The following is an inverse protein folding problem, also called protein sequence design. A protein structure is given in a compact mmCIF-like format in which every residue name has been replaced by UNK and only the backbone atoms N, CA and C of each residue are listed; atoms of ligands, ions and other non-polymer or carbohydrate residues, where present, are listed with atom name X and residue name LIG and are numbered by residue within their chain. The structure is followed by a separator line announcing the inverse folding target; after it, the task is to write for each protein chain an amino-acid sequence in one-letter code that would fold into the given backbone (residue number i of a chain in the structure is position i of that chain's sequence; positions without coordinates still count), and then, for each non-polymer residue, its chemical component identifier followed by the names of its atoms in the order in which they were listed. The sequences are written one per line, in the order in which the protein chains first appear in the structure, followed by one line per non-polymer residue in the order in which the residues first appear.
data_IF_708131621829
#
_entry.id   IF_708131621829
#
_cell.length_a   1.000
_cell.length_b   1.000
_cell.length_c   1.000
_cell.angle_alpha   90.00
_cell.angle_beta   90.00
_cell.angle_gamma   90.00
#
_symmetry.space_group_name_H-M   'P 1'
#
loop_
_entity.id
_entity.type
_entity.pdbx_description
1 polymer ?
#
# COMPACT_ATOMS: atom_id res chain seq x y z
N UNK A 1 26.83 60.90 -30.60
CA UNK A 1 25.28 60.14 -30.61
C UNK A 1 25.50 58.48 -30.17
N UNK A 2 25.35 58.79 -28.59
CA UNK A 2 25.27 57.41 -28.03
C UNK A 2 24.67 56.98 -28.25
N UNK A 3 24.11 55.51 -29.16
CA UNK A 3 22.46 54.47 -28.82
C UNK A 3 23.01 53.72 -27.82
N UNK A 4 21.83 53.78 -26.65
CA UNK A 4 21.79 52.99 -25.45
C UNK A 4 21.25 51.84 -26.22
N UNK A 5 21.20 50.59 -26.08
CA UNK A 5 21.02 49.50 -26.10
C UNK A 5 20.15 49.11 -24.87
N UNK A 6 18.84 48.87 -24.85
CA UNK A 6 18.05 48.73 -23.57
C UNK A 6 17.84 46.71 -23.81
N UNK A 7 18.46 46.37 -22.68
CA UNK A 7 18.08 44.81 -22.60
C UNK A 7 16.80 44.62 -21.81
N UNK A 8 15.98 44.22 -22.53
CA UNK A 8 15.11 43.86 -22.04
C UNK A 8 14.96 42.64 -21.31
N UNK A 9 15.27 42.33 -20.43
CA UNK A 9 15.27 40.93 -19.56
C UNK A 9 13.66 40.87 -19.47
N UNK A 10 13.15 39.77 -20.38
CA UNK A 10 12.00 39.02 -20.27
C UNK A 10 12.01 38.18 -19.08
N UNK A 11 11.34 38.66 -18.21
CA UNK A 11 10.84 38.16 -16.53
C UNK A 11 10.44 36.90 -17.28
N UNK A 12 10.53 35.58 -17.19
CA UNK A 12 10.48 34.49 -17.31
C UNK A 12 8.73 34.21 -16.70
N UNK A 13 7.67 34.46 -17.04
CA UNK A 13 6.55 34.36 -16.25
C UNK A 13 6.58 32.75 -15.56
N UNK A 14 6.61 32.89 -14.20
CA UNK A 14 6.75 31.27 -13.38
C UNK A 14 5.48 30.66 -14.20
N UNK A 15 5.77 29.74 -14.46
CA UNK A 15 4.27 29.07 -14.47
C UNK A 15 3.77 28.56 -13.60
N UNK A 16 2.26 28.62 -13.46
CA UNK A 16 1.48 27.94 -12.37
C UNK A 16 1.96 26.57 -12.22
N UNK A 17 2.31 26.39 -10.40
CA UNK A 17 2.42 24.59 -10.02
C UNK A 17 1.31 23.99 -10.87
N UNK A 18 1.91 22.52 -11.14
CA UNK A 18 1.02 21.89 -11.05
C UNK A 18 0.37 20.89 -9.91
N UNK A 19 -0.99 21.42 -9.71
CA UNK A 19 -1.31 20.84 -8.06
C UNK A 19 -1.73 19.25 -7.59
N UNK A 20 -1.12 18.55 -7.57
CA UNK A 20 -1.51 17.25 -6.80
C UNK A 20 -2.40 16.93 -5.97
N UNK A 21 -3.58 16.71 -5.40
CA UNK A 21 -4.13 16.61 -4.02
C UNK A 21 -4.24 14.91 -3.62
N UNK A 22 -3.71 15.10 -2.42
CA UNK A 22 -3.10 13.81 -1.66
C UNK A 22 -3.94 13.88 -0.26
N UNK A 23 -5.15 13.25 -0.05
CA UNK A 23 -5.70 12.56 0.59
C UNK A 23 -5.51 11.73 1.27
N UNK A 24 -4.84 11.62 2.79
CA UNK A 24 -4.36 10.21 3.45
C UNK A 24 -4.67 10.58 4.89
N UNK A 25 -4.89 8.99 5.41
CA UNK A 25 -5.07 9.27 7.14
C UNK A 25 -3.25 9.68 7.37
N UNK A 26 -3.67 11.22 8.56
CA UNK A 26 -2.31 11.46 8.64
C UNK A 26 -2.42 11.49 10.45
N UNK A 27 -3.41 11.28 10.61
CA UNK A 27 -3.44 11.22 12.30
C UNK A 27 -4.70 9.79 12.50
N UNK A 28 -4.47 9.60 13.68
CA UNK A 28 -5.83 8.29 13.82
C UNK A 28 -5.28 6.75 13.84
N UNK A 29 -5.96 5.92 13.69
CA UNK A 29 -5.38 4.46 13.87
C UNK A 29 -4.62 3.63 12.29
N UNK A 30 -5.19 4.67 11.29
CA UNK A 30 -4.06 4.34 10.08
C UNK A 30 -3.58 5.28 9.40
N UNK A 31 -3.12 6.19 10.60
CA UNK A 31 -1.72 7.18 10.35
C UNK A 31 -0.39 6.56 9.91
N UNK A 32 0.15 5.44 10.64
CA UNK A 32 1.31 4.58 10.33
C UNK A 32 1.42 4.19 9.21
N UNK A 33 0.09 3.64 8.15
CA UNK A 33 0.17 3.69 6.62
C UNK A 33 0.59 4.93 5.96
N UNK A 34 -0.79 5.65 6.24
CA UNK A 34 -0.85 7.27 5.38
C UNK A 34 0.84 7.95 5.74
N UNK A 35 1.31 8.10 6.58
CA UNK A 35 2.07 8.75 6.49
C UNK A 35 3.24 7.97 5.52
N UNK A 36 3.43 6.92 5.92
CA UNK A 36 4.54 6.41 4.87
C UNK A 36 4.43 6.42 3.31
N UNK A 37 2.85 6.23 2.92
CA UNK A 37 2.33 6.70 1.74
C UNK A 37 2.99 8.05 1.30
N UNK A 38 2.65 9.10 2.65
CA UNK A 38 3.18 10.44 1.92
C UNK A 38 4.41 10.72 1.54
N UNK A 39 5.30 9.82 2.16
CA UNK A 39 6.13 10.28 2.22
C UNK A 39 6.95 9.42 0.91
N UNK A 40 6.25 8.60 0.12
CA UNK A 40 6.85 7.67 -1.06
C UNK A 40 6.53 8.91 -2.02
N UNK A 41 5.14 9.16 -1.87
CA UNK A 41 4.46 10.88 -2.93
C UNK A 41 5.69 11.34 -2.88
N UNK A 42 6.23 12.47 -1.84
CA UNK A 42 6.99 13.45 -1.70
C UNK A 42 8.61 12.79 -1.80
N UNK A 43 8.85 11.68 -1.70
CA UNK A 43 10.18 11.85 -2.36
C UNK A 43 9.86 11.66 -3.78
N UNK A 44 9.11 10.85 -4.62
CA UNK A 44 8.73 11.04 -5.91
C UNK A 44 8.72 12.45 -6.74
N UNK A 45 7.87 13.39 -6.18
CA UNK A 45 7.74 14.77 -6.17
C UNK A 45 9.01 15.52 -6.11
N UNK A 46 10.22 14.86 -4.93
CA UNK A 46 11.11 16.44 -5.29
C UNK A 46 12.12 15.52 -6.33
N UNK A 47 12.13 14.35 -6.51
CA UNK A 47 12.98 13.85 -7.75
C UNK A 47 12.67 14.61 -9.17
N UNK A 48 11.01 14.72 -9.20
CA UNK A 48 10.62 15.65 -10.38
C UNK A 48 10.76 16.93 -10.28
N UNK A 49 11.00 17.18 -9.05
CA UNK A 49 11.30 19.24 -8.71
C UNK A 49 12.38 19.11 -9.01
N UNK A 50 13.72 18.37 -8.76
CA UNK A 50 14.81 18.41 -8.53
C UNK A 50 15.08 18.63 -10.29
N UNK A 51 14.43 17.44 -11.12
CA UNK A 51 14.75 17.60 -12.38
C UNK A 51 14.05 18.67 -13.19
N UNK A 52 13.68 19.80 -12.31
CA UNK A 52 13.13 20.59 -13.17
C UNK A 52 11.48 20.82 -13.64
N UNK A 53 11.14 19.52 -13.11
CA UNK A 53 9.38 19.87 -13.07
C UNK A 53 8.89 18.46 -14.24
N UNK A 54 7.70 18.91 -14.40
CA UNK A 54 7.00 18.68 -15.78
C UNK A 54 6.90 20.04 -16.41
N UNK A 55 7.44 19.55 -18.01
CA UNK A 55 7.50 21.27 -18.79
C UNK A 55 7.55 22.45 -18.09
N UNK A 56 8.57 22.30 -16.91
CA UNK A 56 8.98 23.60 -16.83
C UNK A 56 8.23 24.13 -15.21
N UNK A 57 6.63 23.02 -15.33
CA UNK A 57 6.48 23.65 -14.23
C UNK A 57 6.79 22.40 -13.00
N UNK A 58 6.65 22.94 -11.44
CA UNK A 58 6.63 22.01 -10.40
C UNK A 58 5.47 21.76 -9.60
N UNK A 59 5.31 20.82 -9.25
CA UNK A 59 4.91 19.98 -9.04
C UNK A 59 4.50 19.98 -7.16
N UNK A 60 2.87 20.86 -7.00
CA UNK A 60 2.59 21.37 -5.57
C UNK A 60 1.85 20.13 -5.08
N UNK A 61 2.04 19.90 -3.62
CA UNK A 61 1.51 18.86 -3.52
C UNK A 61 0.44 19.53 -2.32
N UNK A 62 -0.75 19.22 -2.62
CA UNK A 62 -1.71 19.87 -1.50
C UNK A 62 -2.67 18.50 -0.50
N UNK A 63 -1.47 18.42 0.76
CA UNK A 63 -2.34 17.39 0.92
C UNK A 63 -3.05 17.62 2.57
N UNK A 64 -3.94 16.19 2.53
CA UNK A 64 -5.21 17.02 3.43
C UNK A 64 -5.16 15.99 4.60
N UNK A 65 -5.24 15.49 5.54
CA UNK A 65 -5.80 14.39 6.25
C UNK A 65 -7.02 14.32 6.53
N UNK A 66 -7.14 12.91 6.09
CA UNK A 66 -8.60 12.45 6.28
C UNK A 66 -9.38 11.36 7.24
N UNK A 67 -8.23 11.23 8.18
CA UNK A 67 -8.20 10.52 9.72
C UNK A 67 -8.54 9.28 9.38
N UNK A 68 -8.68 8.60 8.08
CA UNK A 68 -9.20 7.40 8.19
C UNK A 68 -10.71 7.46 7.97
N UNK A 69 -11.70 8.58 8.18
CA UNK A 69 -12.87 8.24 8.65
C UNK A 69 -13.43 9.24 7.13
N UNK A 70 -14.82 7.75 7.09
CA UNK A 70 -15.37 8.26 5.78
C UNK A 70 -16.16 9.72 6.03
N UNK A 71 -16.72 10.19 6.15
CA UNK A 71 -17.20 11.50 6.29
C UNK A 71 -16.19 12.76 6.17
N UNK A 72 -15.29 12.61 6.79
CA UNK A 72 -13.74 13.47 6.60
C UNK A 72 -12.73 13.01 5.07
N UNK A 73 -13.13 11.81 4.96
CA UNK A 73 -12.41 11.48 3.47
C UNK A 73 -13.52 12.42 2.36
N UNK A 74 -14.49 12.34 2.59
CA UNK A 74 -15.75 12.39 1.22
C UNK A 74 -15.63 14.15 1.22
N UNK A 75 -15.46 14.94 2.60
CA UNK A 75 -15.15 16.71 2.46
C UNK A 75 -14.03 16.77 2.01
N UNK A 76 -12.99 15.79 2.43
CA UNK A 76 -11.34 16.32 1.76
C UNK A 76 -11.20 16.44 0.05
N UNK A 77 -11.92 15.21 -0.16
CA UNK A 77 -12.53 14.72 -1.91
C UNK A 77 -13.14 15.88 -2.28
N UNK A 78 -13.80 16.59 -2.00
CA UNK A 78 -14.83 17.62 -2.17
C UNK A 78 -13.87 18.99 -2.68
N UNK A 79 -12.98 19.22 -1.19
CA UNK A 79 -12.34 20.07 -1.11
C UNK A 79 -11.43 20.37 -1.88
N UNK A 80 -10.45 19.20 -2.42
CA UNK A 80 -9.36 19.47 -3.25
C UNK A 80 -10.07 19.38 -4.57
N UNK A 81 -11.14 19.15 -4.81
CA UNK A 81 -11.51 18.73 -6.24
C UNK A 81 -12.19 20.24 -6.67
N UNK A 82 -12.92 20.83 -5.60
CA UNK A 82 -13.53 22.32 -5.98
C UNK A 82 -13.06 23.41 -5.53
N UNK A 83 -12.59 23.26 -4.68
CA UNK A 83 -11.77 24.94 -3.86
C UNK A 83 -10.23 24.77 -4.11
N UNK A 84 -9.70 23.77 -4.07
CA UNK A 84 -8.29 23.65 -4.45
C UNK A 84 -8.09 23.43 -5.95
N UNK A 85 -8.96 23.25 -6.87
CA UNK A 85 -8.87 22.79 -8.00
C UNK A 85 -7.84 21.94 -8.40
N UNK A 86 -7.41 20.88 -7.82
CA UNK A 86 -6.25 20.10 -8.36
C UNK A 86 -6.26 19.25 -9.06
N UNK A 87 -5.37 19.50 -9.95
CA UNK A 87 -4.93 18.69 -11.64
C UNK A 87 -4.69 17.35 -12.10
N UNK A 88 -4.61 16.74 -10.78
CA UNK A 88 -4.86 14.99 -10.17
C UNK A 88 -4.87 14.76 -9.19
N UNK A 89 -5.30 13.80 -8.74
CA UNK A 89 -5.18 13.03 -7.18
C UNK A 89 -4.23 11.92 -7.38
N UNK A 90 -3.19 11.72 -6.09
CA UNK A 90 -2.24 10.43 -5.69
C UNK A 90 -2.22 10.23 -4.26
N UNK A 91 -2.92 9.26 -4.04
CA UNK A 91 -3.63 9.08 -2.54
C UNK A 91 -4.84 8.09 -2.19
N UNK A 92 -5.06 8.19 -0.89
CA UNK A 92 -5.98 7.35 -0.61
C UNK A 92 -5.46 6.02 0.73
N UNK A 93 -6.00 5.70 1.19
CA UNK A 93 -5.77 4.38 2.53
C UNK A 93 -6.38 4.07 3.43
N UNK A 94 -6.82 2.96 3.43
CA UNK A 94 -7.99 2.65 4.24
C UNK A 94 -9.39 2.60 3.56
N UNK A 95 -9.45 1.44 3.25
CA UNK A 95 -11.11 0.87 2.45
C UNK A 95 -12.30 1.75 2.71
N UNK A 96 -12.65 1.16 3.94
CA UNK A 96 -14.14 1.94 4.23
C UNK A 96 -13.88 3.91 3.63
N UNK A 97 -12.97 4.37 4.45
CA UNK A 97 -12.32 5.51 4.70
C UNK A 97 -12.74 5.98 2.31
N UNK A 98 -11.87 5.05 1.60
CA UNK A 98 -11.31 5.66 0.97
C UNK A 98 -12.40 5.28 -0.32
N UNK A 99 -13.62 3.94 -0.04
CA UNK A 99 -14.86 4.28 -0.66
C UNK A 99 -15.80 5.17 -0.61
N UNK A 100 -15.68 6.30 -0.02
CA UNK A 100 -16.23 7.34 0.76
C UNK A 100 -15.76 8.48 -0.26
N UNK A 101 -14.40 8.66 -0.39
CA UNK A 101 -13.33 9.63 -1.08
C UNK A 101 -13.81 9.36 -2.50
N UNK A 102 -13.81 8.56 -2.82
CA UNK A 102 -14.17 7.75 -4.41
C UNK A 102 -15.70 8.24 -4.90
N UNK A 103 -16.52 7.76 -3.73
CA UNK A 103 -17.57 7.86 -4.05
C UNK A 103 -18.04 9.59 -4.54
N UNK A 104 -17.33 10.47 -3.66
CA UNK A 104 -17.38 11.91 -3.57
C UNK A 104 -16.80 12.32 -4.70
N UNK A 105 -16.04 12.05 -5.38
CA UNK A 105 -15.02 12.29 -6.67
C UNK A 105 -16.08 11.50 -7.89
N UNK A 106 -16.87 10.94 -7.93
CA UNK A 106 -17.07 9.86 -9.09
C UNK A 106 -17.71 10.83 -9.98
N UNK A 107 -17.99 11.95 -9.39
CA UNK A 107 -19.20 13.26 -10.62
C UNK A 107 -17.84 13.83 -10.82
N UNK A 108 -16.39 13.79 -10.33
CA UNK A 108 -15.72 15.14 -11.22
C UNK A 108 -14.85 14.35 -11.93
N UNK A 109 -15.07 12.99 -11.93
CA UNK A 109 -14.00 12.03 -13.05
C UNK A 109 -12.29 11.97 -13.27
N UNK A 110 -11.99 12.55 -11.73
CA UNK A 110 -10.35 13.36 -12.08
C UNK A 110 -9.55 12.46 -12.46
N UNK A 111 -8.30 12.25 -12.86
CA UNK A 111 -7.30 11.72 -13.11
C UNK A 111 -7.33 11.30 -11.37
N UNK A 112 -7.36 9.97 -10.94
CA UNK A 112 -6.72 9.25 -9.63
C UNK A 112 -6.18 7.98 -9.62
N UNK A 113 -5.00 8.07 -9.39
CA UNK A 113 -3.88 7.03 -8.88
C UNK A 113 -3.91 6.99 -7.55
N UNK A 114 -4.33 5.41 -7.38
CA UNK A 114 -4.87 5.22 -5.56
C UNK A 114 -3.64 4.09 -5.39
N UNK A 115 -2.56 4.54 -4.46
CA UNK A 115 -1.69 3.78 -4.08
C UNK A 115 -1.89 2.76 -2.81
N UNK A 116 -3.06 3.10 -2.60
CA UNK A 116 -3.55 1.94 -0.97
C UNK A 116 -5.01 1.07 -1.45
N UNK A 117 -5.41 0.55 -0.01
CA UNK A 117 -6.39 -0.28 -0.48
C UNK A 117 -6.83 -1.31 -0.93
N UNK A 118 -7.30 -2.56 -0.14
CA UNK A 118 -7.63 -3.84 -1.32
C UNK A 118 -8.80 -4.01 -0.68
N UNK A 119 -9.65 -3.38 -0.51
CA UNK A 119 -11.74 -4.09 -0.42
C UNK A 119 -11.44 -4.07 -2.07
N UNK A 120 -12.16 -5.33 -2.14
CA UNK A 120 -12.81 -6.02 -3.52
C UNK A 120 -13.75 -4.53 -4.11
N UNK A 121 -14.96 -4.34 -3.00
CA UNK A 121 -15.89 -3.47 -3.09
C UNK A 121 -15.18 -1.87 -3.81
N UNK A 122 -14.35 -1.79 -3.49
CA UNK A 122 -13.72 -0.69 -4.45
C UNK A 122 -13.74 -0.91 -5.89
N UNK A 123 -12.85 -1.83 -5.94
CA UNK A 123 -12.88 -2.74 -7.48
C UNK A 123 -14.19 -2.70 -8.52
N UNK A 124 -15.28 -3.22 -7.32
CA UNK A 124 -16.52 -3.50 -8.06
C UNK A 124 -17.57 -2.23 -8.39
N UNK A 125 -17.32 -0.96 -7.27
CA UNK A 125 -18.06 0.81 -7.57
C UNK A 125 -17.13 0.97 -8.29
N UNK A 126 -15.27 1.27 -8.64
CA UNK A 126 -14.57 2.60 -9.19
C UNK A 126 -14.00 1.77 -9.92
N UNK A 127 -13.51 0.45 -10.44
CA UNK A 127 -12.52 -0.04 -11.20
C UNK A 127 -12.53 -0.24 -12.35
N UNK A 128 -14.06 0.11 -12.51
CA UNK A 128 -14.65 0.12 -14.41
C UNK A 128 -14.68 1.68 -14.91
N UNK A 129 -13.81 2.51 -14.39
CA UNK A 129 -14.10 4.29 -14.55
C UNK A 129 -12.78 4.23 -15.05
N UNK A 130 -12.55 4.76 -16.17
CA UNK A 130 -11.36 5.20 -17.11
C UNK A 130 -10.82 6.16 -16.30
N UNK A 131 -10.60 6.88 -15.29
CA UNK A 131 -10.48 7.77 -14.44
C UNK A 131 -9.58 7.54 -13.06
N UNK A 132 -9.86 5.51 -12.98
CA UNK A 132 -9.38 5.08 -11.83
C UNK A 132 -8.23 4.18 -11.80
N UNK A 133 -7.02 4.36 -11.47
CA UNK A 133 -5.63 3.88 -11.71
C UNK A 133 -5.35 3.16 -9.94
N UNK A 134 -5.28 1.77 -10.06
CA UNK A 134 -5.24 1.12 -8.45
C UNK A 134 -3.60 0.38 -9.00
N UNK A 135 -2.88 1.01 -8.07
CA UNK A 135 -1.55 0.30 -7.84
C UNK A 135 -1.64 -1.04 -7.01
N UNK A 136 -2.26 -0.58 -5.84
CA UNK A 136 -2.03 -1.93 -4.33
C UNK A 136 -2.74 -3.13 -5.18
N UNK A 137 -2.90 -4.33 -4.38
CA UNK A 137 -3.39 -5.44 -4.44
C UNK A 137 -4.95 -5.51 -4.40
N UNK A 138 -5.65 -6.20 -4.91
CA UNK A 138 -7.50 -6.08 -4.17
C UNK A 138 -7.37 -7.29 -3.13
N UNK A 139 -8.15 -7.51 -2.11
CA UNK A 139 -7.96 -8.42 -1.32
C UNK A 139 -8.47 -10.18 -1.67
N UNK A 140 -8.82 -10.38 -2.93
CA UNK A 140 -9.25 -11.94 -3.36
C UNK A 140 -7.61 -12.52 -4.03
N UNK A 141 -6.81 -11.55 -4.61
CA UNK A 141 -5.44 -11.62 -5.08
C UNK A 141 -4.60 -12.04 -3.54
N UNK A 142 -4.18 -11.24 -2.97
CA UNK A 142 -3.98 -11.06 -1.28
C UNK A 142 -3.90 -12.15 -0.40
N UNK A 143 -5.71 -12.73 -0.28
CA UNK A 143 -5.97 -13.96 0.29
C UNK A 143 -5.46 -15.10 -0.37
N UNK A 144 -5.66 -15.18 -1.41
CA UNK A 144 -5.19 -16.12 -2.06
C UNK A 144 -3.88 -16.88 -2.13
N UNK A 145 -3.12 -15.77 -2.41
CA UNK A 145 -1.58 -15.93 -1.81
C UNK A 145 -0.85 -16.20 -0.45
N UNK A 146 -1.72 -15.51 0.58
CA UNK A 146 -1.43 -15.76 1.73
C UNK A 146 -1.84 -17.58 2.03
N UNK A 147 -2.74 -17.86 1.58
CA UNK A 147 -2.92 -19.15 1.58
C UNK A 147 -2.08 -20.80 1.10
N UNK A 148 -1.84 -20.27 0.27
CA UNK A 148 -0.82 -20.30 -1.23
C UNK A 148 0.41 -20.89 -0.29
N UNK A 149 0.91 -19.52 0.35
CA UNK A 149 1.89 -19.67 1.64
C UNK A 149 2.11 -20.79 2.60
N UNK A 150 -0.01 -20.62 3.01
CA UNK A 150 0.18 -21.85 4.13
C UNK A 150 0.33 -22.88 3.89
N UNK A 151 -0.40 -23.18 2.45
CA UNK A 151 -0.45 -24.61 2.20
C UNK A 151 0.80 -25.06 2.11
N UNK A 152 2.03 -24.24 1.57
CA UNK A 152 3.15 -24.67 1.47
C UNK A 152 4.46 -24.79 2.60
N UNK A 153 3.96 -24.68 3.84
CA UNK A 153 4.70 -25.09 4.77
C UNK A 153 3.73 -26.67 5.21
N UNK A 154 4.99 -27.24 5.43
CA UNK A 154 4.68 -28.94 5.88
C UNK A 154 4.06 -29.10 7.06
N UNK A 155 2.77 -29.62 7.50
CA UNK A 155 2.44 -30.15 8.50
C UNK A 155 1.05 -28.48 9.36
N UNK A 156 1.07 -27.38 8.44
CA UNK A 156 -0.50 -26.42 8.60
C UNK A 156 -1.90 -27.15 8.19
N UNK A 157 -2.34 -26.50 8.99
CA UNK A 157 -3.55 -27.73 8.51
C UNK A 157 -4.82 -26.33 9.61
N UNK A 158 -4.85 -25.87 10.22
CA UNK A 158 -5.74 -24.61 11.42
C UNK A 158 -5.10 -23.71 11.16
N UNK A 159 -5.77 -22.62 10.75
CA UNK A 159 -6.03 -21.43 10.59
C UNK A 159 -6.81 -20.44 11.64
N UNK A 160 -6.37 -19.39 12.59
CA UNK A 160 -7.00 -18.31 13.38
C UNK A 160 -7.12 -17.66 12.79
N UNK A 161 -7.99 -16.75 12.31
CA UNK A 161 -8.10 -15.51 11.96
C UNK A 161 -8.32 -14.39 12.44
N UNK A 162 -7.87 -13.15 12.73
CA UNK A 162 -8.34 -11.73 13.69
C UNK A 162 -7.91 -10.66 12.78
N UNK A 163 -9.21 -10.21 12.30
CA UNK A 163 -9.50 -9.30 11.29
C UNK A 163 -10.17 -7.64 11.65
N UNK A 164 -9.50 -6.71 11.02
CA UNK A 164 -10.31 -5.26 11.38
C UNK A 164 -11.59 -5.73 10.79
N UNK A 165 -12.61 -4.88 11.93
CA UNK A 165 -14.12 -5.03 11.90
C UNK A 165 -14.91 -4.34 10.11
N UNK A 166 -14.16 -3.43 9.40
CA UNK A 166 -14.36 -2.89 8.17
C UNK A 166 -14.22 -3.56 6.83
N UNK A 167 -14.49 -2.63 5.41
CA UNK A 167 -14.38 -3.68 4.53
C UNK A 167 -13.58 -3.87 4.35
N UNK A 168 -12.29 -3.94 4.67
CA UNK A 168 -10.15 -4.07 4.77
C UNK A 168 -10.56 -5.91 5.16
N UNK A 169 -11.04 -5.69 6.33
CA UNK A 169 -10.60 -7.00 7.10
C UNK A 169 -11.72 -7.98 6.69
N UNK A 170 -12.81 -7.28 6.88
CA UNK A 170 -14.19 -8.16 6.25
C UNK A 170 -13.99 -8.83 4.77
N UNK A 171 -13.79 -7.90 3.84
CA UNK A 171 -13.29 -8.86 2.57
C UNK A 171 -12.49 -9.91 2.87
N UNK A 172 -11.32 -9.71 3.71
CA UNK A 172 -9.83 -10.38 3.65
C UNK A 172 -10.56 -11.41 4.41
N UNK A 173 -10.90 -11.56 5.51
CA UNK A 173 -11.33 -12.73 6.18
C UNK A 173 -12.10 -13.53 5.38
N UNK A 174 -13.36 -13.30 4.60
CA UNK A 174 -14.04 -13.99 3.57
C UNK A 174 -13.25 -14.50 2.64
N UNK A 175 -12.63 -13.81 1.62
CA UNK A 175 -11.99 -14.58 0.74
C UNK A 175 -10.83 -15.66 1.28
N UNK A 176 -9.99 -15.17 2.66
CA UNK A 176 -9.28 -16.04 3.22
C UNK A 176 -10.05 -17.40 3.51
N UNK A 177 -11.44 -17.52 4.45
CA UNK A 177 -12.14 -18.68 4.54
C UNK A 177 -12.47 -19.53 3.32
N UNK A 178 -12.73 -18.77 2.50
CA UNK A 178 -13.15 -19.50 0.95
C UNK A 178 -11.83 -20.32 0.45
N UNK A 179 -11.07 -19.64 0.39
CA UNK A 179 -9.55 -20.09 -0.48
C UNK A 179 -9.33 -20.96 0.81
N UNK A 180 -9.01 -21.02 2.07
CA UNK A 180 -8.58 -21.98 3.17
C UNK A 180 -9.79 -23.39 3.03
N UNK A 181 -10.87 -23.09 2.98
CA UNK A 181 -11.76 -24.36 2.25
C UNK A 181 -11.32 -25.35 1.30
N UNK A 182 -10.80 -24.34 -0.21
CA UNK A 182 -10.41 -24.66 -0.78
C UNK A 182 -9.20 -25.72 -1.09
N UNK A 183 -7.99 -24.86 -0.01
CA UNK A 183 -6.87 -25.57 0.23
C UNK A 183 -7.43 -26.57 1.29
N UNK A 184 -8.39 -27.40 1.47
CA UNK A 184 -8.07 -27.80 2.66
C UNK A 184 -7.57 -27.59 3.82
N UNK A 185 -7.75 -26.47 4.36
CA UNK A 185 -7.37 -26.02 5.52
C UNK A 185 -8.62 -25.17 6.37
N UNK A 186 -8.38 -25.53 8.11
CA UNK A 186 -9.62 -25.65 8.95
C UNK A 186 -9.33 -24.39 9.89
N UNK A 187 -10.06 -23.54 9.40
CA UNK A 187 -10.59 -22.07 9.88
C UNK A 187 -10.98 -22.37 11.20
N UNK A 188 -10.64 -22.42 12.33
CA UNK A 188 -10.87 -22.68 13.82
C UNK A 188 -11.25 -21.43 14.78
N UNK A 189 -10.74 -20.25 14.19
CA UNK A 189 -11.24 -18.89 14.57
C UNK A 189 -10.80 -18.49 13.61
N UNK A 190 -12.57 -17.41 13.66
CA UNK A 190 -12.88 -16.05 13.10
C UNK A 190 -13.03 -14.78 13.27
N UNK A 191 -12.45 -13.86 14.30
CA UNK A 191 -13.04 -13.13 14.83
C UNK A 191 -12.65 -11.22 14.72
N UNK A 192 -13.30 -10.56 14.06
CA UNK A 192 -13.41 -9.36 14.58
C UNK A 192 -12.78 -8.83 15.03
N UNK A 193 -12.27 -7.80 15.23
CA UNK A 193 -12.03 -6.28 15.98
C UNK A 193 -11.49 -4.82 15.70
N UNK A 194 -11.78 -4.06 16.07
CA UNK A 194 -12.10 -2.68 15.77
C UNK A 194 -10.66 -2.40 15.26
N UNK A 195 -10.37 -1.39 14.65
CA UNK A 195 -8.87 -1.14 14.05
C UNK A 195 -8.91 0.25 15.57
N UNK A 196 -7.48 0.14 15.85
CA UNK A 196 -7.29 1.61 17.17
C UNK A 196 -7.80 0.32 18.80
N UNK A 197 -8.08 -0.81 18.36
CA UNK A 197 -8.58 -1.71 20.02
C UNK A 197 -7.59 -1.75 20.67
N UNK A 198 -7.45 -1.10 22.24
CA UNK A 198 -6.05 -1.14 23.02
C UNK A 198 -6.44 -2.41 23.97
N UNK A 199 -7.05 -3.36 23.81
CA UNK A 199 -6.58 -4.49 24.78
C UNK A 199 -6.92 -5.99 23.48
N UNK A 200 -6.12 -6.58 23.33
CA UNK A 200 -6.28 -8.11 22.68
C UNK A 200 -6.57 -9.13 22.95
N UNK A 201 -5.91 -9.16 24.72
CA UNK A 201 -6.13 -10.03 25.51
C UNK A 201 -7.58 -10.97 25.16
N UNK A 202 -8.63 -11.24 24.79
CA UNK A 202 -9.80 -11.56 24.55
C UNK A 202 -9.75 -12.50 23.09
N UNK A 203 -9.34 -11.88 22.08
CA UNK A 203 -8.55 -12.71 20.39
C UNK A 203 -7.58 -13.40 20.83
N UNK A 204 -6.88 -13.41 22.07
CA UNK A 204 -5.51 -14.27 21.85
C UNK A 204 -5.09 -15.23 22.76
N UNK A 205 -6.57 -15.30 24.04
CA UNK A 205 -6.58 -16.20 24.60
C UNK A 205 -7.23 -17.13 24.35
N UNK A 206 -8.40 -16.76 23.34
CA UNK A 206 -9.13 -17.68 21.99
C UNK A 206 -8.01 -18.25 21.21
N UNK A 207 -7.16 -17.53 20.60
CA UNK A 207 -6.29 -18.36 19.84
C UNK A 207 -5.38 -19.39 20.54
N UNK A 208 -5.05 -18.96 21.59
CA UNK A 208 -4.35 -19.88 22.55
C UNK A 208 -5.04 -21.06 23.30
N UNK A 209 -6.27 -21.12 23.43
CA UNK A 209 -6.75 -22.18 23.73
C UNK A 209 -7.60 -23.63 22.55
N UNK A 210 -7.37 -22.44 21.47
CA UNK A 210 -7.00 -23.11 19.75
C UNK A 210 -6.00 -24.06 18.99
N UNK A 211 -5.08 -23.28 20.17
CA UNK A 211 -3.53 -23.63 19.37
C UNK A 211 -3.39 -24.01 18.19
N UNK A 212 -4.10 -22.97 17.27
CA UNK A 212 -3.87 -23.41 15.68
C UNK A 212 -2.36 -23.40 15.10
N UNK A 213 -2.23 -23.68 14.00
CA UNK A 213 -0.77 -23.99 13.51
C UNK A 213 -0.29 -22.61 12.85
N UNK A 214 -1.55 -21.79 12.52
CA UNK A 214 -1.46 -20.07 12.01
C UNK A 214 -2.32 -18.95 12.77
N UNK A 215 -1.85 -18.13 13.16
CA UNK A 215 -2.62 -16.83 14.13
C UNK A 215 -2.38 -16.13 12.56
N UNK A 216 -3.42 -15.63 11.68
CA UNK A 216 -3.30 -14.82 10.71
C UNK A 216 -4.24 -13.32 11.26
N UNK A 217 -3.79 -12.64 11.29
CA UNK A 217 -3.68 -10.91 11.30
C UNK A 217 -3.94 -9.88 9.98
N UNK A 218 -5.24 -9.84 9.77
CA UNK A 218 -5.65 -8.50 8.66
C UNK A 218 -6.36 -7.62 9.39
N UNK A 219 -5.41 -6.62 9.81
CA UNK A 219 -5.39 -5.70 10.39
C UNK A 219 -4.55 -4.66 9.72
N UNK A 220 -4.55 -3.23 10.24
CA UNK A 220 -3.74 -2.34 9.86
C UNK A 220 -2.14 -2.45 11.06
N UNK A 221 -1.25 -2.10 10.53
CA UNK A 221 0.05 -1.90 11.30
C UNK A 221 0.14 -1.75 12.38
N UNK A 222 -0.53 -0.59 12.93
CA UNK A 222 -0.47 -0.18 14.63
C UNK A 222 -1.22 -1.76 15.21
N UNK A 223 -2.10 -2.28 14.48
CA UNK A 223 -3.13 -3.26 15.31
C UNK A 223 -2.43 -4.54 15.54
N UNK A 224 -1.61 -4.77 14.23
CA UNK A 224 -0.80 -6.22 14.17
C UNK A 224 0.45 -6.02 15.10
N UNK A 225 1.14 -5.07 14.94
CA UNK A 225 2.29 -4.60 15.94
C UNK A 225 1.44 -5.00 17.74
N UNK A 226 0.38 -4.05 17.95
CA UNK A 226 -0.13 -4.32 19.57
C UNK A 226 -0.73 -6.05 19.45
N UNK A 227 -0.74 -6.70 18.84
CA UNK A 227 -1.12 -7.70 18.62
C UNK A 227 -0.47 -9.08 19.32
N UNK A 228 1.14 -8.52 18.32
CA UNK A 228 1.92 -9.36 18.62
C UNK A 228 2.79 -8.95 19.77
N UNK A 229 2.96 -7.61 20.09
CA UNK A 229 3.29 -7.46 21.25
C UNK A 229 2.77 -7.93 22.80
N UNK A 230 1.16 -7.74 22.46
CA UNK A 230 0.58 -8.49 23.48
C UNK A 230 0.54 -10.04 24.11
N UNK A 231 0.68 -10.81 22.55
CA UNK A 231 0.97 -11.99 22.60
C UNK A 231 2.18 -12.38 23.39
N UNK A 232 3.54 -11.49 23.45
CA UNK A 232 4.60 -11.57 24.01
C UNK A 232 4.29 -11.55 25.64
N UNK A 233 3.67 -10.32 25.97
CA UNK A 233 3.33 -10.16 27.23
C UNK A 233 2.66 -11.71 27.91
N UNK A 234 1.79 -11.64 27.38
CA UNK A 234 0.69 -12.40 27.64
C UNK A 234 1.24 -14.33 27.94
N UNK A 235 2.99 -14.23 27.24
CA UNK A 235 3.33 -15.33 27.06
C UNK A 235 2.65 -16.43 26.07
N UNK A 236 1.77 -15.83 25.02
CA UNK A 236 1.14 -16.22 23.91
C UNK A 236 2.15 -16.74 22.85
N UNK A 237 2.67 -17.87 22.39
CA UNK A 237 3.74 -18.29 21.26
C UNK A 237 2.61 -19.03 20.28
N UNK A 238 2.11 -18.58 19.25
CA UNK A 238 2.03 -19.08 17.92
C UNK A 238 3.04 -19.61 17.37
N UNK A 239 2.31 -20.50 17.27
CA UNK A 239 3.25 -21.41 16.05
C UNK A 239 3.81 -20.83 14.76
N UNK A 240 2.82 -19.72 14.07
CA UNK A 240 3.12 -19.19 13.56
C UNK A 240 2.81 -18.06 13.77
N UNK A 241 3.04 -16.47 13.50
CA UNK A 241 2.77 -15.48 13.51
C UNK A 241 2.36 -14.72 12.49
N UNK A 242 1.52 -14.21 11.38
CA UNK A 242 1.43 -13.95 10.05
C UNK A 242 0.58 -12.91 10.08
N UNK A 243 0.69 -11.21 9.68
CA UNK A 243 0.32 -10.06 9.23
C UNK A 243 0.65 -10.17 7.94
N UNK A 244 -0.25 -8.86 7.62
CA UNK A 244 -0.58 -8.64 6.29
C UNK A 244 0.27 -6.83 5.90
N UNK A 245 1.79 -6.97 5.66
CA UNK A 245 2.16 -5.69 6.27
C UNK A 245 2.01 -4.68 4.76
N UNK A 246 1.84 -3.24 5.57
CA UNK A 246 1.90 -2.30 4.32
C UNK A 246 2.99 -1.42 4.68
N UNK A 247 3.02 -1.48 6.16
CA UNK A 247 4.05 0.06 6.81
C UNK A 247 4.79 -0.44 8.10
N UNK A 248 4.94 -1.42 8.12
CA UNK A 248 5.49 -2.46 9.64
C UNK A 248 6.90 -2.49 9.26
N UNK A 249 8.01 -1.97 10.38
CA UNK A 249 9.19 -2.51 10.36
C UNK A 249 9.71 -3.15 11.42
N UNK A 250 10.30 -4.33 11.06
CA UNK A 250 11.02 -5.34 12.11
C UNK A 250 10.69 -4.98 13.78
N UNK A 251 11.70 -3.42 13.22
CA UNK A 251 12.24 -2.45 14.64
C UNK A 251 11.02 -2.25 15.39
N UNK A 252 9.74 -1.86 14.74
CA UNK A 252 8.31 -1.58 15.21
C UNK A 252 7.60 -2.76 16.01
N UNK A 253 8.01 -3.80 15.83
CA UNK A 253 7.68 -5.08 16.56
C UNK A 253 8.17 -5.54 17.78
N UNK A 254 9.41 -5.00 18.09
CA UNK A 254 10.56 -5.15 19.21
C UNK A 254 10.80 -6.83 19.54
N UNK A 255 10.91 -7.21 20.48
CA UNK A 255 11.07 -9.01 20.61
C UNK A 255 9.89 -9.38 20.07
N UNK A 256 8.84 -8.92 20.09
CA UNK A 256 7.55 -9.35 19.80
C UNK A 256 8.14 -9.82 18.32
N UNK A 257 8.46 -9.42 17.28
CA UNK A 257 8.91 -9.41 15.78
C UNK A 257 9.39 -10.59 15.59
N UNK A 258 10.16 -11.74 16.02
CA UNK A 258 11.05 -12.56 16.24
C UNK A 258 10.23 -13.56 15.47
N UNK A 259 10.49 -14.40 14.52
CA UNK A 259 9.75 -15.02 13.32
C UNK A 259 8.45 -14.85 13.10
N UNK A 260 8.00 -13.59 13.24
CA UNK A 260 6.90 -13.00 12.67
C UNK A 260 7.15 -12.96 10.91
N UNK A 261 5.76 -13.09 10.22
CA UNK A 261 6.27 -13.28 8.94
C UNK A 261 4.82 -12.34 8.24
N UNK A 262 5.15 -11.61 7.43
CA UNK A 262 4.67 -10.67 6.48
C UNK A 262 4.02 -11.40 4.98
N UNK A 263 2.88 -10.72 4.94
CA UNK A 263 2.46 -11.20 3.57
C UNK A 263 2.23 -10.05 3.20
N UNK A 264 3.48 -9.50 1.80
CA UNK A 264 3.68 -7.80 1.58
C UNK A 264 3.77 -8.40 0.00
N UNK A 265 3.91 -7.04 -1.06
CA UNK A 265 4.36 -7.34 -2.49
C UNK A 265 5.86 -6.61 -2.53
N UNK A 266 6.37 -6.31 -1.45
CA UNK A 266 7.93 -5.64 -1.85
C UNK A 266 9.01 -5.80 -0.26
N UNK A 267 9.83 -6.25 -0.55
CA UNK A 267 10.90 -6.35 0.10
C UNK A 267 12.18 -5.65 -0.12
N UNK A 268 13.54 -4.71 0.49
CA UNK A 268 14.51 -4.40 0.13
C UNK A 268 15.17 -5.55 -0.40
N UNK A 269 15.07 -6.96 0.00
CA UNK A 269 15.46 -7.65 -0.16
C UNK A 269 15.25 -8.38 -1.44
N UNK A 270 14.44 -8.05 -2.23
CA UNK A 270 13.88 -9.06 -3.54
C UNK A 270 15.48 -8.38 -4.84
N UNK A 271 15.46 -9.18 -5.62
CA UNK A 271 16.87 -9.26 -6.89
C UNK A 271 16.17 -8.58 -8.43
N UNK A 272 15.25 -8.10 -8.19
CA UNK A 272 14.49 -6.86 -9.07
C UNK A 272 15.37 -6.02 -9.81
N UNK A 273 15.78 -5.68 -10.63
CA UNK A 273 16.76 -5.03 -10.88
C UNK A 273 16.99 -3.76 -11.02
N UNK A 274 18.05 -3.10 -10.59
CA UNK A 274 17.94 -1.25 -10.10
C UNK A 274 17.08 -1.02 -8.83
N UNK A 275 16.63 -2.28 -7.84
CA UNK A 275 16.10 -2.28 -7.15
C UNK A 275 16.91 -1.58 -5.59
N UNK A 276 18.50 -2.64 -5.24
CA UNK A 276 19.23 -2.07 -4.41
C UNK A 276 19.64 -0.94 -4.65
N UNK A 277 19.92 -0.07 -6.06
CA UNK A 277 20.28 1.21 -5.72
C UNK A 277 19.54 2.10 -5.18
N UNK A 278 18.08 1.77 -6.00
CA UNK A 278 16.92 2.54 -5.86
C UNK A 278 16.76 2.53 -4.42
N UNK A 279 16.57 1.70 -3.47
CA UNK A 279 16.88 1.40 -1.99
C UNK A 279 17.71 2.07 -1.50
N UNK A 280 19.02 1.93 -1.57
CA UNK A 280 19.99 2.70 -1.10
C UNK A 280 19.99 4.22 -1.50
N UNK A 281 19.72 5.02 -1.99
CA UNK A 281 19.45 6.12 -2.24
C UNK A 281 18.13 6.67 -1.23
N UNK A 282 16.48 5.86 -1.47
CA UNK A 282 15.59 6.08 -0.65
C UNK A 282 16.08 6.39 0.40
N UNK A 283 16.62 5.19 1.20
CA UNK A 283 17.12 5.29 2.66
C UNK A 283 18.67 6.07 3.23
N UNK A 284 18.95 6.82 2.27
CA UNK A 284 20.00 8.04 2.45
C UNK A 284 18.97 9.05 2.71
N UNK A 285 17.34 8.98 1.86
CA UNK A 285 17.42 10.17 1.55
C UNK A 285 15.94 10.64 2.88
N UNK A 286 15.91 8.94 3.00
CA UNK A 286 14.44 9.40 4.21
C UNK A 286 15.46 9.33 5.88
N UNK A 287 16.65 8.61 6.11
CA UNK A 287 17.61 8.92 7.07
C UNK A 287 16.72 7.06 7.99
N UNK A 288 16.74 6.33 6.90
CA UNK A 288 15.73 5.02 7.61
C UNK A 288 15.46 4.11 6.31
N UNK A 289 15.05 2.50 7.05
CA UNK A 289 14.48 1.52 6.50
C UNK A 289 13.41 1.97 5.64
N UNK A 290 13.13 2.02 3.83
CA UNK A 290 12.32 2.40 3.41
C UNK A 290 10.92 0.98 3.77
N UNK A 291 9.67 1.11 3.72
CA UNK A 291 8.90 -0.10 3.90
C UNK A 291 8.01 -0.03 2.50
N UNK A 292 6.86 -1.24 2.65
CA UNK A 292 6.70 -1.67 1.36
C UNK A 292 5.38 -0.18 0.98
N UNK A 293 4.68 0.46 1.49
CA UNK A 293 3.71 1.06 1.75
C UNK A 293 4.28 2.61 1.23
N UNK A 294 5.28 2.88 1.75
CA UNK A 294 6.41 4.23 0.72
C UNK A 294 6.76 3.95 -0.39
N UNK A 295 6.83 2.58 -1.04
CA UNK A 295 6.73 2.62 -2.58
C UNK A 295 5.79 2.53 -3.24
N UNK A 296 4.66 1.93 -2.71
CA UNK A 296 3.26 2.44 -2.80
C UNK A 296 3.05 3.66 -3.53
N UNK A 297 3.43 4.94 -2.35
CA UNK A 297 3.19 6.22 -2.39
C UNK A 297 4.22 6.68 -3.87
N UNK A 298 5.39 6.11 -3.89
CA UNK A 298 6.75 6.50 -4.98
C UNK A 298 6.04 5.97 -6.27
N UNK A 299 5.59 4.86 -6.25
CA UNK A 299 5.31 3.98 -7.75
C UNK A 299 4.01 4.85 -8.30
N UNK A 300 3.02 5.07 -7.14
CA UNK A 300 1.77 6.52 -7.90
C UNK A 300 2.33 7.58 -8.54
N UNK A 301 2.83 7.64 -8.09
CA UNK A 301 3.92 9.24 -8.04
C UNK A 301 4.53 9.48 -9.46
N UNK A 302 5.47 7.97 -9.36
CA UNK A 302 6.51 7.90 -10.45
C UNK A 302 5.45 7.36 -11.93
N UNK A 303 4.27 6.76 -11.56
CA UNK A 303 3.47 6.31 -12.73
C UNK A 303 2.63 7.53 -13.64
N UNK A 304 2.14 8.32 -12.63
CA UNK A 304 1.65 9.44 -13.23
C UNK A 304 2.51 10.14 -13.83
N UNK A 305 3.74 10.94 -13.15
CA UNK A 305 4.86 11.56 -13.77
C UNK A 305 5.56 10.91 -15.06
N UNK A 306 4.98 9.74 -15.30
CA UNK A 306 5.93 8.80 -17.12
C UNK A 306 4.77 8.98 -17.80
N UNK A 307 3.24 8.56 -17.59
CA UNK A 307 2.59 9.03 -18.69
C UNK A 307 2.08 10.16 -18.64
N UNK A 308 2.43 11.54 -18.33
CA UNK A 308 2.55 12.94 -18.10
C UNK A 308 3.40 13.37 -18.84
N UNK A 309 4.83 12.89 -18.61
CA UNK A 309 5.90 13.24 -19.22
C UNK A 309 5.60 12.54 -20.86
N UNK A 310 5.21 10.77 -20.97
CA UNK A 310 5.22 10.68 -22.30
C UNK A 310 3.62 11.44 -23.03
N UNK A 311 2.56 11.90 -22.29
CA UNK A 311 1.74 12.95 -22.90
C UNK A 311 2.51 14.20 -23.71
N UNK A 312 3.17 14.31 -23.40
CA UNK A 312 4.13 16.17 -23.83
C UNK A 312 3.29 17.16 -23.30
N UNK A 313 2.38 16.90 -22.47
CA UNK A 313 1.21 18.34 -22.10
C UNK A 313 0.58 17.29 -21.10
N UNK A 314 0.05 18.72 -20.24
CA UNK A 314 -1.10 18.25 -19.35
C UNK A 314 -2.37 18.08 -20.29
N UNK A 315 -2.42 17.29 -21.00
CA UNK A 315 -3.63 16.94 -21.54
C UNK A 315 -3.92 15.76 -20.64
N UNK A 316 -6.01 15.71 -20.34
CA UNK A 316 -6.17 14.72 -19.77
C UNK A 316 -6.30 13.38 -20.38
N UNK A 317 -6.85 13.03 -21.52
CA UNK A 317 -7.16 12.36 -21.99
C UNK A 317 -5.70 11.31 -22.65
N UNK A 318 -4.60 12.19 -22.90
CA UNK A 318 -3.35 11.71 -23.15
C UNK A 318 -3.19 10.87 -22.31
N UNK A 319 -3.06 11.64 -21.27
CA UNK A 319 -2.23 10.79 -19.44
C UNK A 319 -3.20 9.92 -19.15
N UNK A 320 -4.62 10.03 -19.34
CA UNK A 320 -5.46 8.57 -19.08
C UNK A 320 -4.96 7.15 -19.86
N UNK A 321 -4.69 7.58 -21.32
CA UNK A 321 -4.14 6.33 -22.21
C UNK A 321 -3.27 6.32 -22.01
N UNK A 322 -2.02 6.89 -21.88
CA UNK A 322 -0.77 6.32 -21.54
C UNK A 322 -0.54 6.14 -19.97
N UNK A 323 -1.61 6.14 -19.02
CA UNK A 323 -1.54 5.26 -17.74
C UNK A 323 -1.94 4.10 -18.00
N UNK A 324 -2.89 3.85 -19.03
CA UNK A 324 -3.51 2.34 -18.95
C UNK A 324 -2.98 1.66 -20.44
N UNK A 325 -1.78 2.20 -21.48
CA UNK A 325 -1.19 1.55 -21.83
C UNK A 325 0.32 1.13 -21.78
N UNK A 326 1.05 2.04 -20.83
CA UNK A 326 2.62 2.02 -20.78
C UNK A 326 3.03 1.13 -20.04
N UNK A 327 4.02 0.17 -20.28
CA UNK A 327 4.64 -0.13 -19.35
C UNK A 327 5.89 0.76 -18.41
N UNK A 328 5.58 0.49 -17.01
CA UNK A 328 6.82 1.52 -16.26
C UNK A 328 7.71 0.75 -15.27
N UNK A 329 8.79 1.00 -15.27
CA UNK A 329 10.06 0.88 -14.98
C UNK A 329 10.06 1.21 -13.00
N UNK A 330 9.65 0.56 -12.06
CA UNK A 330 9.67 0.51 -10.99
C UNK A 330 10.11 -0.28 -10.19
N UNK A 331 10.06 0.21 -8.17
CA UNK A 331 10.80 -0.40 -7.56
C UNK A 331 10.54 -1.85 -7.90
N UNK A 332 9.09 -2.06 -8.06
CA UNK A 332 8.08 -3.26 -7.89
C UNK A 332 9.30 -4.18 -9.09
N UNK A 333 9.73 -3.72 -10.29
CA UNK A 333 10.18 -4.08 -11.56
C UNK A 333 9.44 -3.21 -12.73
N UNK A 334 9.30 -3.89 -13.61
CA UNK A 334 8.48 -3.79 -14.89
C UNK A 334 7.11 -4.07 -14.55
N UNK A 335 6.39 -2.75 -14.64
CA UNK A 335 4.77 -3.17 -14.43
C UNK A 335 3.82 -2.56 -15.35
N UNK A 336 2.68 -2.51 -15.93
CA UNK A 336 1.74 -2.21 -16.49
C UNK A 336 0.19 -2.18 -15.94
N UNK A 337 -0.52 -1.46 -16.17
CA UNK A 337 -1.89 -1.50 -15.82
C UNK A 337 -2.32 -2.23 -16.39
N UNK A 338 -3.55 -3.46 -15.99
CA UNK A 338 -4.15 -4.54 -16.66
C UNK A 338 -5.73 -4.51 -16.38
N UNK A 339 -6.57 -5.21 -16.85
CA UNK A 339 -7.86 -5.76 -16.41
C UNK A 339 -7.01 -6.66 -15.54
N UNK A 340 -8.44 -6.61 -13.95
CA UNK A 340 -8.04 -7.36 -13.24
C UNK A 340 -9.02 -8.80 -13.52
N UNK A 341 -9.18 -9.94 -12.41
CA UNK A 341 -10.21 -10.91 -12.50
C UNK A 341 -11.61 -10.16 -12.36
N UNK A 342 -11.98 -9.46 -11.54
CA UNK A 342 -13.25 -8.76 -11.33
C UNK A 342 -13.51 -7.72 -12.52
N UNK A 343 -12.94 -7.73 -13.42
CA UNK A 343 -13.70 -6.83 -14.45
C UNK A 343 -13.33 -5.60 -13.79
N UNK A 344 -12.24 -4.77 -12.94
CA UNK A 344 -11.56 -3.72 -13.27
C UNK A 344 -10.66 -3.40 -13.98
N UNK A 345 -10.44 -1.80 -14.72
CA UNK A 345 -9.62 -1.85 -16.20
C UNK A 345 -8.30 -1.80 -15.63
N UNK A 346 -7.73 -1.09 -14.69
CA UNK A 346 -6.77 -0.08 -13.94
C UNK A 346 -6.16 -0.84 -13.13
N UNK A 347 -5.73 -2.24 -13.12
CA UNK A 347 -4.90 -2.84 -11.97
C UNK A 347 -3.09 -2.71 -12.54
N UNK A 348 -2.31 -2.39 -10.99
CA UNK A 348 -1.07 -2.72 -11.35
C UNK A 348 -0.33 -3.84 -10.83
N UNK A 349 -0.61 -4.26 -9.83
CA UNK A 349 -0.02 -5.50 -9.51
C UNK A 349 -0.53 -6.69 -8.95
N UNK A 350 -1.02 -7.73 -9.52
CA UNK A 350 -1.11 -9.02 -9.35
C UNK A 350 -0.83 -9.71 -8.01
N UNK A 351 -1.30 -11.21 -8.05
CA UNK A 351 -1.17 -12.08 -6.67
C UNK A 351 -0.04 -12.69 -7.31
N UNK A 352 1.05 -12.42 -8.10
CA UNK A 352 1.86 -12.83 -8.98
C UNK A 352 3.16 -12.63 -8.21
N UNK A 353 2.74 -10.93 -7.76
CA UNK A 353 4.24 -9.84 -6.99
C UNK A 353 3.81 -10.25 -5.62
N UNK A 354 3.02 -11.01 -5.00
CA UNK A 354 2.88 -11.33 -3.52
C UNK A 354 4.57 -12.60 -3.42
N UNK A 355 5.00 -11.95 -1.99
CA UNK A 355 5.82 -12.63 -1.38
C UNK A 355 5.73 -12.80 0.24
N UNK A 356 6.27 -13.47 1.04
CA UNK A 356 6.08 -13.66 2.34
C UNK A 356 7.77 -13.34 2.68
N UNK A 357 7.77 -12.40 3.92
CA UNK A 357 9.19 -12.23 4.84
C UNK A 357 9.02 -12.63 6.00
N UNK A 358 9.72 -13.16 6.25
CA UNK A 358 10.01 -13.32 8.02
C UNK A 358 11.36 -12.77 8.80
N UNK A 359 10.93 -12.36 9.61
CA UNK A 359 11.80 -11.21 10.44
C UNK A 359 12.44 -11.92 11.43
N UNK A 360 13.63 -11.84 11.43
CA UNK A 360 14.67 -12.85 11.97
C UNK A 360 14.85 -12.30 13.29
N UNK A 361 15.28 -13.34 14.22
CA UNK A 361 15.97 -12.73 16.11
C UNK A 361 16.92 -11.52 15.86
N UNK A 362 17.63 -11.43 14.54
CA UNK A 362 19.03 -10.90 15.03
C UNK A 362 18.72 -9.27 14.28
N UNK A 363 17.62 -9.07 14.28
CA UNK A 363 16.53 -8.11 13.21
C UNK A 363 16.52 -7.94 11.95
N UNK A 364 16.95 -8.82 11.26
CA UNK A 364 17.09 -9.24 9.91
C UNK A 364 15.52 -9.71 9.34
N UNK A 365 15.42 -9.49 8.14
CA UNK A 365 14.40 -10.18 7.60
C UNK A 365 14.69 -10.70 5.86
N UNK A 366 14.22 -11.70 5.62
CA UNK A 366 14.26 -12.77 4.90
C UNK A 366 13.06 -13.01 3.48
N UNK A 367 13.12 -13.23 2.59
CA UNK A 367 12.01 -13.72 1.69
C UNK A 367 11.91 -15.07 2.08
N UNK A 368 10.70 -15.62 1.92
CA UNK A 368 10.98 -16.79 2.65
C UNK A 368 9.83 -18.19 1.66
N UNK A 369 9.07 -17.06 0.82
CA UNK A 369 7.74 -17.59 0.01
C UNK A 369 7.74 -16.51 -1.34
N UNK A 370 7.32 -16.65 -2.57
CA UNK A 370 7.03 -18.22 -2.65
C UNK A 370 8.62 -18.71 -3.20
N UNK A 371 8.84 -19.93 -3.42
CA UNK A 371 10.36 -20.82 -3.69
C UNK A 371 11.03 -20.23 -4.85
N UNK A 372 10.55 -19.58 -5.46
CA UNK A 372 11.43 -18.80 -6.72
C UNK A 372 11.82 -17.67 -6.61
N UNK A 373 11.16 -17.32 -4.97
CA UNK A 373 11.65 -15.51 -4.95
C UNK A 373 12.40 -15.94 -3.66
N UNK A 374 12.34 -17.13 -2.93
CA UNK A 374 12.66 -17.04 -1.65
C UNK A 374 14.53 -17.36 -1.39
N UNK A 375 14.93 -16.39 -0.35
CA UNK A 375 16.54 -16.81 -0.49
C UNK A 375 16.66 -17.10 0.85
N UNK A 376 15.77 -17.68 2.06
CA UNK A 376 15.67 -18.81 2.95
C UNK A 376 14.36 -19.24 3.31
N UNK A 377 14.80 -20.80 3.72
CA UNK A 377 13.56 -21.22 4.40
C UNK A 377 13.05 -20.60 5.45
N UNK A 378 11.64 -21.00 5.36
CA UNK A 378 10.83 -20.57 6.59
C UNK A 378 11.30 -21.26 8.01
N UNK A 379 11.30 -20.30 9.29
CA UNK A 379 11.34 -21.32 10.46
C UNK A 379 10.03 -21.69 10.76
N UNK A 380 9.78 -22.93 10.73
CA UNK A 380 8.45 -22.73 11.41
C UNK A 380 8.41 -24.64 12.20
N UNK A 381 7.43 -24.60 13.26
CA UNK A 381 7.07 -24.01 14.06
C UNK A 381 8.06 -22.87 14.78
N UNK A 382 7.20 -21.62 14.80
CA UNK A 382 8.49 -20.36 15.60
C UNK A 382 9.41 -21.19 16.71
N UNK A 383 10.26 -20.75 17.66
CA UNK A 383 10.61 -21.48 18.49
C UNK A 383 10.15 -21.04 19.84
#
# INVERSE_FOLDING_TARGET
MLVGAALATTAASAQQPIKIGVPLPLTGALAGGGTQILWGIQYATDEINEGGGLFGRKIELVVEDTKGEANTSATVAAKLATQDKVDAFVGGFGSTSDFALLNALQRYEPIFVHPGSSSVRLEESFGKHDWYYHVYIWDYHRQKAAVNFFKSIPGVKTLAIAYEDKLYGTDGAKFTQQYAKEAGLDVVMNEPFRAGTPDFSPILNRAKGLNPDVLFLIGYSGDNIQIARQATQLGIKPKLLVTQGAGEKRSDFGPAGDNVVVIDLWSAKQTTPGLAEWVKKAEAKRGGEVVSSAVQGYVAMQTLRDAVKAAGSWDRAKILANLGSMTFDTPYGKVAYSASEMGGKHQLITDKSMIAVQYKPDGGQEVVWPAEKAAAKITYPAP
#
